data_IF_784499992671
#
_entry.id   IF_784499992671
#
_cell.length_a   1.000
_cell.length_b   1.000
_cell.length_c   1.000
_cell.angle_alpha   90.00
_cell.angle_beta   90.00
_cell.angle_gamma   90.00
#
_symmetry.space_group_name_H-M   'P 1'
#
loop_
_entity.id
_entity.type
_entity.pdbx_description
1 polymer ?
#
# COMPACT_ATOMS: atom_id res chain seq x y z
N UNK A 1 -9.43 -24.88 -26.42
CA UNK A 1 -10.32 -24.93 -25.50
C UNK A 1 -11.17 -24.19 -26.01
N UNK A 2 -12.89 -24.76 -26.09
CA UNK A 2 -14.23 -23.78 -26.69
C UNK A 2 -14.30 -22.46 -25.28
N UNK A 3 -13.69 -20.99 -25.35
CA UNK A 3 -13.94 -20.58 -24.76
C UNK A 3 -15.47 -20.34 -23.96
N UNK A 4 -16.16 -20.82 -23.01
CA UNK A 4 -17.20 -20.27 -23.14
C UNK A 4 -17.43 -19.18 -22.24
N UNK A 5 -17.87 -17.95 -23.08
CA UNK A 5 -18.30 -16.65 -22.20
C UNK A 5 -19.47 -16.57 -22.11
N UNK A 6 -19.79 -16.70 -21.21
CA UNK A 6 -21.37 -16.57 -20.03
C UNK A 6 -21.19 -15.01 -19.97
N UNK A 7 -20.07 -14.53 -20.09
CA UNK A 7 -19.49 -12.46 -19.76
C UNK A 7 -18.21 -13.06 -19.64
N UNK A 8 -18.34 -11.41 -19.36
CA UNK A 8 -16.57 -11.01 -19.87
C UNK A 8 -16.23 -9.21 -19.29
N UNK A 9 -15.52 -8.99 -19.15
CA UNK A 9 -14.69 -7.63 -18.94
C UNK A 9 -13.82 -7.77 -20.03
N UNK A 10 -14.29 -6.34 -21.07
CA UNK A 10 -13.45 -5.87 -22.19
C UNK A 10 -12.43 -5.04 -21.42
N UNK A 11 -11.35 -4.87 -21.60
CA UNK A 11 -10.51 -3.88 -21.13
C UNK A 11 -9.47 -3.12 -22.68
N UNK A 12 -9.94 -2.04 -22.46
CA UNK A 12 -8.95 -1.35 -23.46
C UNK A 12 -7.79 -1.18 -23.24
N UNK A 13 -6.80 -1.57 -23.85
CA UNK A 13 -5.43 -1.47 -23.32
C UNK A 13 -5.10 -0.04 -23.76
N UNK A 14 -5.59 0.50 -25.18
CA UNK A 14 -4.77 1.60 -25.46
C UNK A 14 -5.68 2.55 -24.94
N UNK A 15 -6.82 2.76 -24.44
CA UNK A 15 -7.26 3.01 -23.35
C UNK A 15 -6.45 3.76 -22.09
N UNK A 16 -5.96 2.74 -21.63
CA UNK A 16 -4.75 2.74 -20.51
C UNK A 16 -3.65 3.70 -20.60
N UNK A 17 -2.84 2.91 -22.13
CA UNK A 17 -1.76 3.40 -22.73
C UNK A 17 -2.21 5.19 -22.88
N UNK A 18 -3.51 5.96 -23.35
CA UNK A 18 -3.50 7.17 -23.54
C UNK A 18 -3.61 7.91 -22.06
N UNK A 19 -3.98 6.99 -20.93
CA UNK A 19 -4.18 7.64 -19.62
C UNK A 19 -2.92 7.61 -18.91
N UNK A 20 -1.67 6.85 -19.13
CA UNK A 20 -0.10 7.35 -18.93
C UNK A 20 0.57 8.29 -19.69
N UNK A 21 -0.10 8.28 -21.22
CA UNK A 21 0.43 9.42 -21.31
C UNK A 21 -0.25 10.94 -21.48
N UNK A 22 -1.20 11.34 -21.15
CA UNK A 22 -1.69 12.28 -19.84
C UNK A 22 -1.25 12.64 -18.71
N UNK A 23 -0.71 11.31 -17.98
CA UNK A 23 -0.01 11.39 -16.80
C UNK A 23 1.92 11.80 -17.61
N UNK A 24 2.06 12.02 -18.39
CA UNK A 24 3.66 12.92 -18.69
C UNK A 24 2.95 14.08 -19.11
N UNK A 25 1.86 14.51 -19.82
CA UNK A 25 1.89 15.98 -19.98
C UNK A 25 1.23 16.40 -18.64
N UNK A 26 1.41 15.79 -17.74
CA UNK A 26 1.00 16.31 -15.98
C UNK A 26 2.45 16.56 -15.06
N UNK A 27 3.89 15.97 -15.88
CA UNK A 27 4.86 15.95 -14.78
C UNK A 27 6.01 16.80 -15.54
N UNK A 28 6.49 16.96 -15.18
CA UNK A 28 7.99 17.59 -15.27
C UNK A 28 8.74 16.18 -16.46
N UNK A 29 9.71 16.50 -17.24
CA UNK A 29 10.73 16.02 -18.47
C UNK A 29 11.40 15.52 -17.16
N UNK A 30 11.81 14.14 -17.40
CA UNK A 30 12.77 13.19 -16.59
C UNK A 30 12.28 12.90 -15.22
N UNK A 31 10.70 13.48 -14.58
CA UNK A 31 10.18 12.45 -13.57
C UNK A 31 9.57 11.10 -13.93
N UNK A 32 9.94 10.07 -12.61
CA UNK A 32 10.02 8.65 -13.63
C UNK A 32 7.94 8.41 -13.57
N UNK A 33 6.85 7.68 -13.94
CA UNK A 33 6.47 7.02 -13.78
C UNK A 33 6.20 5.57 -13.25
N UNK A 34 5.66 5.27 -12.27
CA UNK A 34 5.10 4.31 -11.15
C UNK A 34 4.02 3.79 -11.59
N UNK A 35 3.17 3.15 -12.89
CA UNK A 35 2.38 2.28 -12.79
C UNK A 35 1.45 1.70 -11.20
N UNK A 36 0.79 1.62 -11.15
CA UNK A 36 0.06 1.30 -9.44
C UNK A 36 -1.08 -0.30 -10.11
N UNK A 37 -0.16 -1.21 -10.72
CA UNK A 37 -1.02 -2.71 -10.56
C UNK A 37 -1.42 -3.44 -9.57
N UNK A 38 -1.34 -3.42 -8.35
CA UNK A 38 -2.17 -4.09 -7.53
C UNK A 38 -3.32 -4.21 -7.24
N UNK A 39 -3.80 -5.70 -6.97
CA UNK A 39 -5.33 -6.21 -7.33
C UNK A 39 -5.65 -6.17 -7.94
N UNK A 40 -4.85 -7.08 -9.21
CA UNK A 40 -4.53 -7.64 -10.34
C UNK A 40 -4.78 -6.34 -11.19
N UNK A 41 -4.41 -5.35 -10.78
CA UNK A 41 -4.53 -4.11 -12.06
C UNK A 41 -5.81 -3.51 -11.60
N UNK A 42 -6.46 -3.37 -10.10
CA UNK A 42 -8.32 -2.76 -10.10
C UNK A 42 -9.00 -3.21 -10.88
N UNK A 43 -8.64 -5.07 -11.13
CA UNK A 43 -9.35 -5.51 -11.67
C UNK A 43 -9.54 -5.83 -13.26
N UNK A 44 -8.01 -5.21 -14.13
CA UNK A 44 -7.78 -5.03 -14.82
C UNK A 44 -6.94 -6.11 -15.73
N UNK A 45 -6.55 -6.69 -14.98
CA UNK A 45 -5.34 -8.02 -15.57
C UNK A 45 -4.05 -7.51 -15.26
N UNK A 46 -3.50 -7.74 -14.12
CA UNK A 46 -1.79 -7.43 -14.03
C UNK A 46 -1.06 -7.40 -14.62
N UNK A 47 -0.79 -8.24 -15.33
CA UNK A 47 -0.02 -8.96 -15.93
C UNK A 47 0.20 -7.92 -17.49
N UNK A 48 -1.39 -8.54 -18.18
CA UNK A 48 -1.61 -7.82 -19.25
C UNK A 48 -1.54 -6.30 -19.65
N UNK A 49 -1.57 -5.43 -18.32
CA UNK A 49 -1.78 -4.00 -18.13
C UNK A 49 -0.19 -3.92 -18.04
N UNK A 50 0.68 -4.76 -17.14
CA UNK A 50 2.04 -3.92 -16.87
C UNK A 50 2.75 -4.26 -18.53
N UNK A 51 2.53 -5.07 -19.14
CA UNK A 51 3.25 -5.25 -20.54
C UNK A 51 2.41 -4.56 -21.32
N UNK A 52 1.26 -4.13 -21.90
CA UNK A 52 0.81 -2.89 -21.99
C UNK A 52 1.25 -1.56 -22.05
N UNK A 53 1.70 -1.19 -20.66
CA UNK A 53 2.38 -0.46 -19.93
C UNK A 53 4.40 -0.51 -19.91
N UNK A 54 4.54 -1.23 -20.32
CA UNK A 54 5.97 -1.63 -20.47
C UNK A 54 7.03 -0.32 -20.80
N UNK A 55 6.66 -0.18 -21.82
CA UNK A 55 7.73 1.29 -22.39
C UNK A 55 7.08 2.56 -22.00
N UNK A 56 6.01 2.84 -21.47
CA UNK A 56 5.90 4.02 -21.37
C UNK A 56 5.57 4.13 -19.62
N UNK A 57 6.23 3.52 -18.93
CA UNK A 57 6.44 3.72 -17.47
C UNK A 57 7.60 3.20 -16.83
N UNK A 58 8.58 3.41 -15.57
CA UNK A 58 9.64 3.10 -15.33
C UNK A 58 9.44 2.28 -14.19
N UNK A 59 8.55 2.08 -13.63
CA UNK A 59 7.96 0.93 -12.17
C UNK A 59 6.71 0.52 -12.28
N UNK A 60 7.06 -0.26 -11.18
CA UNK A 60 5.14 -0.82 -11.16
C UNK A 60 4.97 -0.75 -9.52
N UNK A 61 4.26 -0.28 -9.13
CA UNK A 61 3.60 -1.00 -7.26
C UNK A 61 2.91 -1.54 -7.56
N UNK A 62 2.70 -2.52 -6.42
CA UNK A 62 1.98 -3.96 -5.63
C UNK A 62 1.71 -4.07 -4.58
N UNK A 63 1.07 -4.34 -3.72
CA UNK A 63 0.58 -4.73 -2.11
C UNK A 63 1.10 -5.96 -1.92
N UNK A 64 1.62 -7.31 -2.54
CA UNK A 64 1.67 -8.46 -2.21
C UNK A 64 3.04 -8.86 -2.80
N UNK A 65 3.77 -10.08 -2.44
CA UNK A 65 5.08 -10.60 -2.84
C UNK A 65 4.22 -11.51 -3.97
N UNK A 66 3.48 -12.25 -4.08
CA UNK A 66 2.26 -13.08 -4.87
C UNK A 66 2.66 -12.06 -6.17
N UNK A 67 1.78 -10.90 -6.09
CA UNK A 67 1.78 -10.01 -7.53
C UNK A 67 2.66 -9.37 -8.18
N UNK A 68 4.15 -8.86 -7.10
CA UNK A 68 5.43 -9.04 -7.85
C UNK A 68 5.64 -10.25 -8.31
N UNK A 69 5.94 -11.16 -8.05
CA UNK A 69 6.76 -12.59 -8.38
C UNK A 69 5.97 -13.03 -10.14
N UNK A 70 4.43 -12.31 -10.02
CA UNK A 70 3.51 -13.60 -10.98
C UNK A 70 4.35 -11.75 -12.05
N UNK A 71 4.17 -10.52 -11.91
CA UNK A 71 5.11 -9.78 -12.96
C UNK A 71 6.17 -10.48 -13.02
N UNK A 72 7.50 -10.58 -12.39
CA UNK A 72 8.74 -11.16 -12.68
C UNK A 72 8.71 -12.33 -13.65
N UNK A 73 7.40 -13.56 -13.07
CA UNK A 73 7.54 -14.62 -14.24
C UNK A 73 7.03 -14.28 -15.15
N UNK A 74 5.95 -12.94 -15.84
CA UNK A 74 5.62 -12.54 -16.90
C UNK A 74 6.13 -11.96 -17.82
N UNK A 75 7.98 -11.53 -16.88
CA UNK A 75 9.17 -10.98 -18.15
C UNK A 75 9.06 -9.53 -17.52
N UNK A 76 8.81 -8.96 -16.53
CA UNK A 76 8.81 -7.64 -16.46
C UNK A 76 9.84 -7.60 -15.48
N UNK A 77 10.90 -6.62 -15.82
CA UNK A 77 12.66 -6.59 -15.45
C UNK A 77 12.66 -4.94 -14.91
N UNK A 78 11.58 -4.63 -14.87
CA UNK A 78 11.74 -2.86 -14.39
C UNK A 78 11.53 -3.24 -12.86
N UNK A 79 12.02 -2.15 -12.08
CA UNK A 79 11.73 -1.52 -10.72
C UNK A 79 9.89 -2.42 -10.50
N UNK A 80 9.93 -3.31 -9.72
CA UNK A 80 8.64 -3.53 -8.86
C UNK A 80 8.82 -3.01 -7.35
N UNK A 81 8.03 -2.45 -6.47
CA UNK A 81 7.85 -1.78 -5.38
C UNK A 81 6.72 -2.77 -4.52
N UNK A 82 7.01 -3.43 -3.61
CA UNK A 82 6.02 -3.93 -2.89
C UNK A 82 5.52 -2.28 -1.93
N UNK A 83 4.36 -1.83 -1.91
CA UNK A 83 3.74 -0.76 -1.47
C UNK A 83 3.16 -1.19 0.09
N UNK A 84 3.02 -2.26 0.53
CA UNK A 84 2.82 -3.08 1.78
C UNK A 84 3.77 -3.52 2.61
N UNK A 85 3.03 -4.40 3.70
CA UNK A 85 3.89 -5.08 4.29
C UNK A 85 4.17 -6.82 3.85
N UNK A 86 5.20 -7.36 3.70
CA UNK A 86 5.33 -8.43 3.81
C UNK A 86 6.14 -9.39 4.94
N UNK A 87 6.12 -10.84 4.84
CA UNK A 87 6.14 -11.58 6.39
C UNK A 87 7.68 -11.75 6.14
N UNK A 88 8.27 -12.06 7.27
CA UNK A 88 9.84 -12.71 7.20
C UNK A 88 10.12 -13.57 6.33
N UNK A 89 8.95 -14.86 6.23
CA UNK A 89 9.14 -15.96 5.22
C UNK A 89 9.23 -15.63 3.81
N UNK A 90 9.10 -15.13 3.48
CA UNK A 90 9.11 -13.89 1.93
C UNK A 90 10.29 -13.37 1.90
N UNK A 91 11.00 -13.35 2.34
CA UNK A 91 12.19 -12.07 2.18
C UNK A 91 13.36 -12.73 1.30
N UNK A 92 13.32 -14.18 1.59
CA UNK A 92 14.39 -14.58 0.37
C UNK A 92 13.88 -14.19 -1.28
N UNK A 93 12.44 -14.61 -0.81
CA UNK A 93 11.70 -14.21 -2.46
C UNK A 93 12.22 -13.06 -3.27
N UNK A 94 12.16 -11.93 -1.88
CA UNK A 94 11.67 -10.55 -2.15
C UNK A 94 13.19 -10.77 -2.84
N UNK A 95 14.35 -10.89 -2.19
CA UNK A 95 16.06 -10.80 -2.33
C UNK A 95 15.97 -11.58 -3.68
N UNK A 96 15.83 -12.95 -4.39
CA UNK A 96 15.70 -13.68 -5.22
C UNK A 96 15.07 -12.94 -6.32
N UNK A 97 13.78 -12.69 -6.60
CA UNK A 97 12.84 -12.25 -7.33
C UNK A 97 13.73 -10.55 -7.82
N UNK A 98 14.39 -10.25 -6.94
CA UNK A 98 15.26 -9.13 -6.98
C UNK A 98 13.65 -7.55 -6.81
N UNK A 99 12.61 -7.90 -6.12
CA UNK A 99 11.62 -7.24 -5.68
C UNK A 99 11.72 -5.80 -4.18
N UNK A 100 11.70 -4.90 -5.05
CA UNK A 100 11.86 -3.62 -3.50
C UNK A 100 10.90 -3.68 -2.78
N UNK A 101 11.56 -3.83 -1.45
CA UNK A 101 10.32 -3.70 -0.08
C UNK A 101 10.34 -2.06 0.23
N UNK A 102 8.99 -2.05 0.83
CA UNK A 102 8.88 -0.94 1.25
C UNK A 102 9.17 -0.76 3.08
N UNK A 103 10.28 -0.52 3.50
CA UNK A 103 10.60 -0.57 4.72
C UNK A 103 10.02 0.84 5.85
N UNK A 104 9.39 0.29 6.63
CA UNK A 104 8.81 1.45 7.81
C UNK A 104 9.42 1.02 9.32
N UNK A 105 10.29 -0.17 9.73
CA UNK A 105 10.80 -0.42 11.01
C UNK A 105 12.05 -0.97 10.90
N UNK A 106 13.04 -0.44 12.24
CA UNK A 106 14.03 -1.18 12.09
C UNK A 106 14.11 -3.03 11.69
N UNK A 107 13.14 -3.53 12.73
CA UNK A 107 13.29 -5.00 12.58
C UNK A 107 13.45 -5.45 11.27
N UNK A 108 12.28 -4.89 10.67
CA UNK A 108 12.00 -5.25 8.79
C UNK A 108 13.34 -5.33 8.18
N UNK A 109 13.96 -3.81 8.53
CA UNK A 109 15.33 -3.55 7.92
C UNK A 109 16.60 -4.36 8.15
N UNK A 110 16.68 -4.77 9.17
CA UNK A 110 18.08 -5.66 9.91
C UNK A 110 17.77 -7.02 9.31
N UNK A 111 16.19 -7.72 9.75
CA UNK A 111 16.24 -8.94 9.40
C UNK A 111 16.12 -9.33 7.48
N UNK A 112 15.70 -8.34 7.08
CA UNK A 112 15.78 -8.29 5.39
C UNK A 112 17.52 -8.07 5.09
N UNK A 113 17.76 -7.21 5.48
CA UNK A 113 19.56 -7.14 5.50
C UNK A 113 20.19 -8.20 5.97
N UNK A 114 20.00 -8.92 7.16
CA UNK A 114 20.60 -10.18 7.40
C UNK A 114 20.26 -11.44 6.65
N UNK A 115 19.16 -11.52 5.55
CA UNK A 115 18.47 -12.74 4.97
C UNK A 115 19.39 -12.23 3.41
N UNK A 116 19.39 -10.83 3.18
CA UNK A 116 19.91 -10.35 1.62
C UNK A 116 21.49 -11.32 1.72
N UNK A 117 22.39 -10.96 3.11
CA UNK A 117 23.48 -11.46 3.15
C UNK A 117 23.77 -12.98 3.16
N UNK A 118 22.94 -13.62 4.24
CA UNK A 118 22.63 -15.04 3.88
C UNK A 118 22.72 -15.29 2.17
N UNK A 119 22.16 -14.57 1.54
CA UNK A 119 22.04 -14.85 0.12
C UNK A 119 22.89 -14.48 -0.96
N UNK A 120 24.24 -13.70 -0.22
CA UNK A 120 25.54 -13.38 -1.11
C UNK A 120 24.60 -11.82 -2.13
N UNK A 121 23.48 -11.11 -1.77
CA UNK A 121 22.95 -10.23 -2.54
C UNK A 121 22.60 -9.11 -1.74
N UNK A 122 22.12 -8.42 -2.61
CA UNK A 122 21.15 -7.04 -1.52
C UNK A 122 19.61 -6.72 -1.58
N UNK A 123 19.01 -6.69 -1.06
CA UNK A 123 17.83 -6.22 -1.07
C UNK A 123 17.56 -4.93 -1.19
N UNK A 124 16.78 -4.49 -1.93
CA UNK A 124 16.52 -3.16 -2.84
C UNK A 124 14.97 -2.68 -1.65
N UNK A 125 15.11 -1.48 -0.99
CA UNK A 125 14.90 -1.23 -0.10
C UNK A 125 14.17 0.73 -0.39
N UNK A 126 12.43 1.02 -0.64
CA UNK A 126 12.01 2.70 0.17
C UNK A 126 11.94 2.52 1.39
N UNK A 127 12.52 3.63 1.82
CA UNK A 127 12.16 3.78 2.89
C UNK A 127 10.55 4.70 2.90
N UNK A 128 9.20 4.35 4.30
CA UNK A 128 8.17 5.13 4.46
C UNK A 128 8.03 5.87 4.91
N UNK A 129 8.06 7.28 4.88
CA UNK A 129 7.22 8.25 6.17
C UNK A 129 6.08 8.39 6.04
N UNK A 130 5.62 8.59 7.28
CA UNK A 130 4.21 9.04 7.36
C UNK A 130 4.10 10.11 8.06
N UNK A 131 3.42 11.26 6.95
CA UNK A 131 3.36 12.42 7.29
C UNK A 131 2.04 13.20 7.46
N UNK A 132 0.88 12.21 7.91
CA UNK A 132 -0.38 11.79 8.59
C UNK A 132 -1.40 11.17 7.83
N UNK A 133 -0.71 10.08 7.05
CA UNK A 133 -2.05 8.97 6.88
C UNK A 133 -1.95 8.00 7.81
N UNK A 134 -1.19 8.29 9.08
CA UNK A 134 -1.51 7.36 10.30
C UNK A 134 -1.59 5.77 9.72
N UNK A 135 -1.06 5.26 8.56
CA UNK A 135 -1.21 3.56 8.46
C UNK A 135 0.50 3.08 8.26
N UNK A 136 1.55 3.03 7.79
CA UNK A 136 2.48 2.54 7.91
C UNK A 136 3.70 4.05 7.75
N UNK A 137 4.57 3.97 8.23
CA UNK A 137 6.08 4.83 7.87
C UNK A 137 6.40 5.23 9.26
N UNK A 138 7.40 5.56 9.09
CA UNK A 138 8.73 6.47 10.09
C UNK A 138 7.81 7.98 10.26
N UNK A 139 7.30 7.97 11.63
CA UNK A 139 6.48 9.70 11.98
C UNK A 139 8.02 10.39 11.92
N UNK A 140 7.81 11.64 11.16
CA UNK A 140 9.45 12.38 11.42
C UNK A 140 9.92 13.11 12.73
N UNK A 141 10.94 12.13 13.15
CA UNK A 141 11.16 12.68 14.40
C UNK A 141 12.66 12.61 14.21
N UNK A 142 13.20 13.60 15.51
CA UNK A 142 15.06 12.89 15.48
C UNK A 142 15.01 11.10 15.60
N UNK A 143 14.32 10.78 16.64
CA UNK A 143 14.90 8.80 16.35
C UNK A 143 14.16 8.74 15.31
N UNK A 144 13.46 9.37 14.21
CA UNK A 144 13.38 8.39 12.99
C UNK A 144 14.36 8.79 12.34
N UNK A 145 14.73 9.62 12.23
CA UNK A 145 16.11 10.20 11.53
C UNK A 145 17.40 9.16 12.11
N UNK A 146 17.54 9.52 12.72
CA UNK A 146 18.79 8.24 13.72
C UNK A 146 18.67 6.98 13.13
N UNK A 147 17.42 6.36 13.21
CA UNK A 147 16.65 5.15 12.48
C UNK A 147 17.39 4.65 11.31
N UNK A 148 16.73 6.03 10.15
CA UNK A 148 16.50 6.10 8.76
C UNK A 148 18.28 5.74 8.43
N UNK A 149 18.97 6.81 9.28
CA UNK A 149 21.07 6.90 8.81
C UNK A 149 21.33 5.30 9.27
N UNK A 150 21.09 4.85 10.61
CA UNK A 150 21.58 3.13 10.28
C UNK A 150 20.78 2.60 9.12
N UNK A 151 19.78 2.63 9.02
CA UNK A 151 19.47 1.63 8.33
C UNK A 151 19.90 1.36 6.67
N UNK A 152 20.46 2.91 6.26
CA UNK A 152 21.04 3.32 5.17
C UNK A 152 22.54 2.45 5.27
N UNK A 153 23.08 2.33 6.27
CA UNK A 153 24.16 2.03 6.81
C UNK A 153 24.40 -0.03 6.78
N UNK A 154 23.71 -0.52 6.86
CA UNK A 154 23.37 -1.97 6.90
C UNK A 154 23.16 -2.61 5.15
N UNK A 155 24.64 -3.93 5.28
CA UNK A 155 25.43 -3.58 4.31
C UNK A 155 24.56 -4.83 3.33
N UNK A 156 23.67 -5.67 4.18
CA UNK A 156 22.43 -6.15 2.98
C UNK A 156 21.85 -5.27 2.53
N UNK A 157 21.36 -4.38 2.37
CA UNK A 157 20.41 -3.38 2.05
C UNK A 157 20.78 -2.34 0.72
N UNK A 158 20.37 -1.99 0.00
CA UNK A 158 19.90 -0.77 -0.90
C UNK A 158 19.18 0.18 -0.81
N UNK A 159 19.31 1.15 -0.62
CA UNK A 159 17.88 2.36 -0.14
C UNK A 159 17.81 3.06 -1.31
N UNK A 160 16.96 2.25 -2.37
CA UNK A 160 16.39 2.78 -3.89
C UNK A 160 15.84 4.20 -3.98
N UNK A 161 14.99 3.93 -2.92
CA UNK A 161 14.33 5.29 -2.85
C UNK A 161 13.75 5.57 -1.06
N UNK A 162 12.64 6.87 -1.27
CA UNK A 162 11.73 7.33 0.06
C UNK A 162 10.57 7.74 -0.48
N UNK A 163 9.50 7.33 0.03
CA UNK A 163 8.61 8.28 -0.11
C UNK A 163 6.86 8.16 1.23
N UNK A 164 6.27 9.42 0.65
CA UNK A 164 5.30 9.15 1.81
C UNK A 164 4.09 8.93 1.10
N UNK A 165 2.12 9.15 1.52
CA UNK A 165 1.25 9.18 1.19
C UNK A 165 0.51 9.62 1.55
N UNK A 166 0.14 10.67 0.89
CA UNK A 166 -1.07 11.88 1.24
C UNK A 166 -1.84 11.25 1.45
N UNK A 167 -2.41 11.67 2.36
CA UNK A 167 -3.99 11.00 3.14
C UNK A 167 -5.49 11.78 2.44
N UNK A 168 -4.90 12.94 1.89
CA UNK A 168 -6.10 14.23 1.56
C UNK A 168 -5.89 15.16 0.58
N UNK A 169 -5.31 14.54 -0.67
CA UNK A 169 -4.59 15.14 -1.81
C UNK A 169 -5.57 15.01 -2.91
N UNK A 170 -6.74 14.52 -2.56
CA UNK A 170 -8.51 14.79 -2.97
C UNK A 170 -9.29 14.79 -2.70
N UNK A 171 -9.15 15.90 -1.77
CA UNK A 171 -9.97 16.78 -0.88
C UNK A 171 -10.37 18.38 -2.27
N UNK A 172 -11.27 19.12 -1.97
CA UNK A 172 -11.78 20.01 -2.55
C UNK A 172 -10.79 21.45 -2.88
N UNK A 173 -9.50 20.95 -1.94
CA UNK A 173 -8.39 22.29 -1.93
C UNK A 173 -7.37 21.30 -1.38
N UNK A 174 -6.45 21.49 -2.25
CA UNK A 174 -4.80 21.10 -2.09
C UNK A 174 -4.06 21.51 -0.34
N UNK A 175 -4.82 22.18 0.23
CA UNK A 175 -4.55 22.74 1.20
C UNK A 175 -3.66 21.49 2.36
N UNK A 176 -4.78 20.87 2.56
CA UNK A 176 -4.67 19.61 3.00
C UNK A 176 -3.35 18.00 3.28
N UNK A 177 -2.39 18.67 1.74
CA UNK A 177 -1.70 18.05 1.87
C UNK A 177 -0.54 18.82 1.35
N UNK A 178 -0.36 20.20 1.92
CA UNK A 178 0.76 21.15 2.23
C UNK A 178 1.82 21.12 3.28
N UNK A 179 0.87 20.58 4.42
CA UNK A 179 1.98 20.34 5.41
C UNK A 179 2.45 19.19 5.37
N UNK A 180 1.71 17.90 5.05
CA UNK A 180 2.35 16.36 5.12
C UNK A 180 3.48 16.41 4.00
N UNK A 181 3.39 17.09 2.51
CA UNK A 181 4.71 17.89 1.89
C UNK A 181 5.61 18.37 2.40
N UNK A 182 5.51 19.16 3.27
CA UNK A 182 6.46 19.99 3.97
C UNK A 182 7.32 19.20 4.99
N UNK A 183 6.56 18.69 5.99
CA UNK A 183 7.29 17.26 6.77
C UNK A 183 8.21 16.35 5.89
N UNK A 184 7.44 15.97 5.04
CA UNK A 184 8.41 15.16 4.40
C UNK A 184 9.53 15.50 3.59
N UNK A 185 9.57 16.73 3.08
CA UNK A 185 10.74 17.32 2.37
C UNK A 185 11.87 17.61 3.47
N UNK A 186 11.37 18.60 4.72
CA UNK A 186 12.09 18.67 5.59
C UNK A 186 12.85 17.50 6.43
N UNK A 187 11.78 16.22 6.38
CA UNK A 187 12.58 14.78 6.98
C UNK A 187 13.55 14.70 5.50
N UNK A 188 13.67 14.66 4.61
CA UNK A 188 14.59 14.46 3.33
C UNK A 188 15.59 15.31 3.67
N UNK A 189 15.55 16.55 3.66
CA UNK A 189 16.72 17.55 3.92
C UNK A 189 17.68 17.44 5.21
N UNK A 190 16.91 17.11 6.45
CA UNK A 190 17.86 16.56 7.81
C UNK A 190 18.72 15.31 7.25
N UNK A 191 18.04 13.92 6.76
CA UNK A 191 18.85 13.09 6.28
C UNK A 191 19.88 13.59 5.15
N UNK A 192 19.92 14.44 4.13
CA UNK A 192 20.60 14.77 3.35
C UNK A 192 22.01 15.16 4.07
N UNK A 193 21.88 16.34 5.21
CA UNK A 193 22.43 17.39 5.92
C UNK A 193 23.44 16.13 6.74
N UNK A 194 22.64 14.77 7.05
CA UNK A 194 23.04 13.84 7.98
C UNK A 194 24.34 12.82 7.18
N UNK A 195 24.41 13.47 5.27
CA UNK A 195 25.34 12.51 4.23
C UNK A 195 24.38 11.09 3.80
N UNK A 196 23.10 10.92 3.84
CA UNK A 196 22.43 10.22 4.10
C UNK A 196 21.67 10.20 2.16
N UNK A 197 21.99 10.07 1.19
CA UNK A 197 21.64 9.62 0.16
C UNK A 197 20.55 9.03 -0.69
N UNK A 198 19.40 9.90 -1.19
CA UNK A 198 18.55 8.47 -1.87
C UNK A 198 18.08 9.08 -2.93
N UNK A 199 18.34 8.23 -3.89
CA UNK A 199 18.00 8.40 -5.32
C UNK A 199 16.78 8.22 -5.69
N UNK A 200 15.65 8.26 -5.22
CA UNK A 200 14.24 8.53 -5.79
C UNK A 200 13.20 8.90 -4.85
N UNK A 201 13.07 10.19 -4.76
CA UNK A 201 11.71 10.93 -3.90
C UNK A 201 10.44 10.64 -4.26
N UNK A 202 9.69 10.16 -4.10
CA UNK A 202 8.16 9.97 -4.40
C UNK A 202 6.85 10.15 -3.60
N UNK A 203 6.22 11.17 -3.85
CA UNK A 203 5.04 11.64 -2.89
C UNK A 203 3.62 11.20 -3.77
N UNK A 204 3.72 11.85 -4.84
CA UNK A 204 2.35 11.37 -5.65
C UNK A 204 1.56 10.59 -6.31
N UNK A 205 0.33 10.39 -5.83
CA UNK A 205 -0.42 9.68 -6.28
C UNK A 205 -1.16 10.64 -7.15
N UNK A 206 -2.70 9.59 -7.78
CA UNK A 206 -3.09 9.96 -9.04
C UNK A 206 -3.80 11.32 -9.09
N UNK A 207 -4.12 12.14 -7.69
CA UNK A 207 -4.98 12.55 -7.36
C UNK A 207 -3.70 14.20 -7.62
N UNK A 208 -2.74 14.01 -6.78
CA UNK A 208 -1.29 15.17 -6.65
C UNK A 208 -1.00 14.88 -7.75
N UNK A 209 -0.98 13.91 -8.51
CA UNK A 209 0.05 14.09 -9.91
C UNK A 209 -0.95 15.32 -11.05
N UNK A 210 -2.32 15.20 -10.55
CA UNK A 210 -3.15 16.38 -11.50
C UNK A 210 -3.02 17.60 -10.86
N UNK A 211 -3.32 17.98 -9.07
CA UNK A 211 -3.86 18.57 -8.64
C UNK A 211 -2.59 19.67 -7.49
N UNK A 212 -1.31 18.84 -7.58
CA UNK A 212 -0.01 19.58 -7.09
C UNK A 212 1.36 18.80 -7.44
N UNK A 213 1.60 19.78 -8.54
CA UNK A 213 2.33 19.55 -9.50
C UNK A 213 3.99 19.58 -8.61
N UNK A 214 4.22 20.61 -7.88
CA UNK A 214 5.28 20.70 -6.89
C UNK A 214 5.56 19.76 -6.20
N UNK A 215 4.45 18.62 -5.98
CA UNK A 215 5.04 17.32 -5.29
C UNK A 215 5.27 16.27 -5.95
N UNK A 216 5.39 16.32 -7.68
CA UNK A 216 5.93 15.65 -8.39
C UNK A 216 7.53 15.60 -8.84
N UNK A 217 8.07 15.00 -7.69
CA UNK A 217 9.24 15.10 -7.15
C UNK A 217 10.29 13.86 -9.08
N UNK A 218 10.79 12.85 -8.32
CA UNK A 218 11.48 12.34 -8.94
C UNK A 218 10.79 11.09 -9.74
N UNK A 219 10.01 10.67 -8.95
CA UNK A 219 8.65 9.42 -9.36
C UNK A 219 6.87 10.03 -8.95
N UNK A 220 6.15 9.91 -9.46
CA UNK A 220 5.11 9.68 -9.26
C UNK A 220 4.32 8.53 -9.52
N UNK A 221 3.23 7.78 -8.59
CA UNK A 221 2.15 7.13 -8.89
C UNK A 221 1.36 7.21 -8.96
N UNK A 222 0.95 7.04 -10.60
CA UNK A 222 -0.30 6.66 -11.34
C UNK A 222 -1.37 5.40 -10.95
N UNK A 223 -1.66 5.42 -9.83
CA UNK A 223 -3.33 4.87 -9.56
C UNK A 223 -4.53 4.69 -10.73
N UNK A 224 -5.73 5.04 -9.73
CA UNK A 224 -7.26 4.99 -10.18
C UNK A 224 -6.79 5.41 -11.23
N UNK A 225 -6.13 6.47 -11.75
CA UNK A 225 -6.52 7.43 -13.04
C UNK A 225 -5.31 6.49 -14.25
N UNK A 226 -4.56 5.96 -13.99
CA UNK A 226 -4.35 4.56 -15.38
C UNK A 226 -5.75 3.73 -15.65
N UNK A 227 -6.64 3.58 -14.90
CA UNK A 227 -7.80 3.12 -15.38
C UNK A 227 -8.95 3.91 -15.99
N UNK A 228 -8.43 5.18 -16.25
CA UNK A 228 -9.69 6.18 -16.55
C UNK A 228 -10.88 6.66 -15.61
N UNK A 229 -10.48 6.79 -13.94
CA UNK A 229 -11.25 6.94 -13.20
C UNK A 229 -10.81 7.55 -12.25
N UNK A 230 -11.76 8.86 -11.99
CA UNK A 230 -10.81 9.97 -11.06
C UNK A 230 -11.05 9.53 -9.52
N UNK A 231 -9.88 9.90 -8.96
CA UNK A 231 -9.81 9.54 -7.13
C UNK A 231 -11.32 10.28 -6.49
N UNK A 232 -11.43 11.03 -6.76
CA UNK A 232 -13.12 11.60 -6.40
C UNK A 232 -13.84 11.93 -7.24
N UNK A 233 -15.55 12.51 -7.11
CA UNK A 233 -15.76 13.00 -7.73
C UNK A 233 -15.57 14.99 -8.06
N UNK A 234 -15.28 15.02 -7.29
CA UNK A 234 -14.15 16.55 -6.80
C UNK A 234 -12.79 16.58 -7.78
N UNK A 235 -12.34 15.45 -7.84
CA UNK A 235 -11.01 15.85 -8.88
C UNK A 235 -11.93 15.95 -10.08
N UNK A 236 -12.53 14.84 -10.88
CA UNK A 236 -13.32 15.41 -11.70
C UNK A 236 -14.21 16.90 -11.90
N UNK A 237 -14.34 17.21 -10.59
CA UNK A 237 -14.91 18.62 -10.12
C UNK A 237 -13.92 19.17 -8.99
N UNK A 238 -12.81 18.98 -9.03
CA UNK A 238 -11.87 19.44 -7.49
C UNK A 238 -12.61 18.41 -6.36
N UNK A 239 -11.88 17.12 -5.90
CA UNK A 239 -11.11 17.20 -5.10
C UNK A 239 -12.28 16.40 -3.66
N UNK A 240 -12.59 14.95 -2.77
CA UNK A 240 -12.65 15.07 -1.58
C UNK A 240 -11.91 13.14 -1.26
N UNK A 241 -11.26 13.13 -0.55
CA UNK A 241 -10.95 12.06 0.23
C UNK A 241 -10.69 12.22 2.17
N UNK A 242 -11.48 12.57 2.53
CA UNK A 242 -11.74 12.60 4.18
C UNK A 242 -11.15 12.02 5.43
N UNK A 243 -10.01 12.65 6.12
CA UNK A 243 -9.58 12.23 7.56
C UNK A 243 -11.46 11.98 8.23
N UNK A 244 -11.46 10.93 8.12
CA UNK A 244 -12.45 10.48 8.93
C UNK A 244 -12.54 10.29 10.55
N UNK A 245 -11.09 9.80 11.06
CA UNK A 245 -10.64 9.40 12.33
C UNK A 245 -9.58 10.58 12.87
N UNK A 246 -9.98 11.43 14.36
CA UNK A 246 -9.13 11.99 14.75
C UNK A 246 -8.84 11.71 16.04
N UNK A 247 -7.73 10.95 16.35
CA UNK A 247 -7.02 10.47 17.70
C UNK A 247 -7.38 11.66 18.60
N UNK A 248 -8.67 11.77 19.51
CA UNK A 248 -8.32 12.67 21.04
C UNK A 248 -7.37 12.83 21.82
N UNK A 249 -6.90 11.51 22.30
CA UNK A 249 -5.86 11.47 22.94
C UNK A 249 -4.47 10.58 22.48
N UNK A 250 -3.42 10.13 22.89
CA UNK A 250 -2.14 9.21 22.59
C UNK A 250 -3.61 7.51 22.37
N UNK A 251 -2.58 6.99 21.60
CA UNK A 251 -3.49 5.38 21.52
C UNK A 251 -2.54 4.49 20.41
N UNK A 252 -2.72 3.52 20.81
CA UNK A 252 -1.92 2.37 19.77
C UNK A 252 -2.50 1.97 18.67
N UNK A 253 -2.21 1.72 17.33
CA UNK A 253 -3.09 1.41 16.32
C UNK A 253 -2.27 0.12 15.46
N UNK A 254 -2.57 -0.58 15.67
CA UNK A 254 -3.02 -1.92 14.70
C UNK A 254 -2.90 -1.77 12.98
N UNK A 255 -1.79 -1.72 12.25
CA UNK A 255 -2.48 -2.10 10.87
C UNK A 255 -2.47 -3.49 9.90
N UNK A 256 -3.95 -3.43 10.30
CA UNK A 256 -4.25 -4.99 9.76
C UNK A 256 -3.82 -4.95 8.14
N UNK A 257 -3.14 -5.89 7.36
CA UNK A 257 -2.88 -5.99 6.30
C UNK A 257 -4.13 -7.11 4.87
N UNK A 258 -5.25 -6.49 5.44
CA UNK A 258 -6.43 -6.87 4.52
C UNK A 258 -7.41 -5.40 4.24
N UNK A 259 -7.61 -5.65 2.91
CA UNK A 259 -8.48 -4.35 2.90
C UNK A 259 -9.95 -4.44 2.03
N UNK A 260 -10.81 -4.02 1.28
CA UNK A 260 -11.72 -4.63 0.29
C UNK A 260 -11.05 -5.14 -1.04
N UNK A 261 -9.69 -4.92 -1.25
CA UNK A 261 -9.53 -6.23 -2.57
C UNK A 261 -9.18 -7.70 -2.11
N UNK A 262 -9.07 -8.03 -1.03
CA UNK A 262 -9.56 -9.17 0.00
C UNK A 262 -10.95 -9.50 0.30
N UNK A 263 -11.70 -8.80 -0.20
CA UNK A 263 -13.10 -9.36 -0.05
C UNK A 263 -13.62 -8.13 1.30
N UNK A 264 -13.20 -7.71 2.27
CA UNK A 264 -13.50 -6.77 3.85
C UNK A 264 -14.37 -5.29 2.77
N UNK A 265 -15.57 -5.73 3.31
CA UNK A 265 -16.30 -4.65 3.06
C UNK A 265 -15.84 -2.96 3.98
N UNK A 266 -15.77 -2.08 2.32
CA UNK A 266 -15.48 -0.80 2.46
C UNK A 266 -16.77 -0.16 3.62
N UNK A 267 -17.71 -0.77 3.70
CA UNK A 267 -18.79 0.17 4.74
C UNK A 267 -18.97 -0.44 6.29
N UNK A 268 -18.03 -1.23 6.58
CA UNK A 268 -17.47 -1.84 7.49
C UNK A 268 -16.42 -0.41 8.83
N UNK A 269 -16.32 0.68 7.54
CA UNK A 269 -15.82 1.75 8.29
C UNK A 269 -15.92 2.31 9.28
N UNK A 270 -15.38 2.24 10.64
CA UNK A 270 -15.71 2.76 11.93
C UNK A 270 -16.79 2.03 12.42
N UNK A 271 -17.25 0.81 12.05
CA UNK A 271 -18.49 0.27 12.39
C UNK A 271 -18.09 -0.97 12.55
N UNK A 272 -17.00 -1.86 12.17
CA UNK A 272 -16.65 -3.14 12.17
C UNK A 272 -15.57 -3.38 13.06
N UNK A 273 -15.43 -4.47 14.21
CA UNK A 273 -14.63 -4.83 14.75
C UNK A 273 -13.22 -6.14 14.29
N UNK A 274 -12.55 -6.67 14.79
CA UNK A 274 -11.67 -7.54 14.98
C UNK A 274 -11.52 -8.35 16.10
N UNK A 275 -10.99 -9.39 16.20
CA UNK A 275 -10.82 -9.93 17.46
C UNK A 275 -9.14 -10.29 17.43
N UNK A 276 -8.48 -10.22 18.48
CA UNK A 276 -6.71 -10.10 18.69
C UNK A 276 -6.89 -10.63 20.14
N UNK A 277 -6.15 -11.74 20.34
CA UNK A 277 -6.55 -12.08 21.84
C UNK A 277 -7.44 -12.64 22.62
N UNK A 278 -8.54 -12.57 21.98
CA UNK A 278 -9.43 -12.77 22.27
C UNK A 278 -10.09 -11.12 23.02
N UNK A 279 -9.94 -10.01 22.27
CA UNK A 279 -10.10 -8.81 22.83
C UNK A 279 -10.55 -7.74 21.36
N UNK A 280 -11.82 -7.52 21.39
CA UNK A 280 -12.62 -6.69 20.62
C UNK A 280 -11.60 -5.52 19.77
N UNK A 281 -11.14 -5.50 19.00
CA UNK A 281 -10.45 -4.36 18.52
C UNK A 281 -11.47 -3.22 17.61
N UNK A 282 -11.85 -2.00 17.71
CA UNK A 282 -12.69 -1.62 16.79
C UNK A 282 -11.35 -0.92 15.68
N UNK A 283 -12.53 -1.03 13.96
CA UNK A 283 -11.84 -0.26 13.05
C UNK A 283 -12.01 1.31 13.25
N UNK A 284 -10.85 1.48 13.09
CA UNK A 284 -10.71 3.20 12.79
C UNK A 284 -10.58 3.59 11.53
N UNK A 285 -11.03 4.48 11.15
CA UNK A 285 -10.89 5.39 10.04
C UNK A 285 -11.83 4.08 9.06
N UNK A 286 -11.48 4.33 7.60
CA UNK A 286 -11.51 4.35 6.64
C UNK A 286 -11.09 2.60 6.16
N UNK A 287 -11.99 1.72 5.70
CA UNK A 287 -10.72 0.28 4.78
C UNK A 287 -10.55 0.98 3.82
N UNK A 288 -9.14 0.90 3.66
CA UNK A 288 -8.48 1.16 2.06
C UNK A 288 -8.65 -0.17 1.14
N UNK A 289 -7.67 -0.05 0.15
CA UNK A 289 -8.05 -1.47 -0.95
C UNK A 289 -7.07 -2.75 -0.22
N UNK A 290 -5.80 -2.57 0.33
CA UNK A 290 -5.42 -3.31 1.12
C UNK A 290 -5.09 -3.79 2.39
N UNK A 291 -5.85 -2.65 3.44
CA UNK A 291 -5.30 -2.66 4.68
C UNK A 291 -6.02 -2.00 5.78
N UNK A 292 -6.42 -1.94 6.92
CA UNK A 292 -7.21 -1.22 7.62
C UNK A 292 -6.56 -1.07 9.07
N UNK A 293 -7.03 -0.15 9.53
CA UNK A 293 -6.69 0.21 11.20
C UNK A 293 -7.60 0.00 12.32
N UNK A 294 -7.16 -0.56 13.18
CA UNK A 294 -7.71 -0.87 14.52
C UNK A 294 -7.46 0.02 15.33
N UNK A 295 -8.26 0.11 16.69
CA UNK A 295 -7.56 0.54 18.23
C UNK A 295 -7.08 -1.06 18.83
N UNK A 296 -5.48 -0.71 19.51
CA UNK A 296 -5.13 -2.16 20.30
C UNK A 296 -4.81 -1.60 22.03
N UNK A 297 -5.07 0.07 21.87
CA UNK A 297 -4.55 0.64 22.98
C UNK A 297 -4.93 0.03 24.03
N UNK A 298 -5.67 -0.90 24.33
CA UNK A 298 -6.18 -1.57 25.67
C UNK A 298 -5.63 -3.01 25.48
N UNK A 299 -5.07 -3.44 24.18
CA UNK A 299 -4.69 -4.75 24.22
C UNK A 299 -3.25 -4.61 24.51
N UNK A 300 -2.61 -4.57 25.48
CA UNK A 300 -1.71 -4.43 26.03
C UNK A 300 -0.26 -5.35 25.73
N UNK A 301 -0.40 -7.04 25.16
CA UNK A 301 0.20 -7.50 24.58
C UNK A 301 -0.12 -7.85 22.92
N UNK A 302 -0.84 -6.81 22.25
CA UNK A 302 -0.54 -6.50 21.07
C UNK A 302 0.64 -6.43 20.23
N UNK A 303 1.55 -7.33 19.39
CA UNK A 303 2.37 -7.32 18.76
C UNK A 303 2.51 -7.38 16.97
N UNK A 304 3.63 -6.83 16.79
CA UNK A 304 3.35 -7.24 15.24
C UNK A 304 3.90 -9.25 14.71
N UNK A 305 2.97 -9.12 14.07
CA UNK A 305 3.13 -10.87 13.84
C UNK A 305 1.48 -11.50 14.20
N UNK A 306 1.29 -10.90 15.42
CA UNK A 306 0.12 -11.67 15.82
C UNK A 306 -1.48 -11.83 15.00
N UNK A 307 -2.04 -12.86 15.35
CA UNK A 307 -3.15 -13.42 14.86
C UNK A 307 -4.49 -12.48 14.56
N UNK A 308 -4.84 -11.78 13.42
CA UNK A 308 -6.29 -11.05 13.90
C UNK A 308 -7.15 -12.45 13.13
N UNK A 309 -8.41 -11.98 13.85
CA UNK A 309 -9.61 -12.87 13.20
C UNK A 309 -10.75 -11.52 13.13
N UNK A 310 -11.09 -11.32 11.90
CA UNK A 310 -11.78 -10.56 11.29
C UNK A 310 -13.65 -11.24 11.47
N UNK A 311 -13.53 -12.20 11.46
CA UNK A 311 -14.94 -13.41 11.78
C UNK A 311 -14.62 -14.63 12.30
N UNK A 312 -15.80 -15.24 13.24
CA UNK A 312 -15.05 -16.31 13.53
C UNK A 312 -14.62 -16.44 15.25
N UNK A 313 -13.73 -17.15 15.99
CA UNK A 313 -13.77 -17.47 17.09
C UNK A 313 -12.09 -17.16 17.20
N UNK A 314 -11.86 -16.20 18.91
CA UNK A 314 -11.12 -16.13 19.16
C UNK A 314 -11.09 -16.28 20.55
N UNK A 315 -10.56 -17.15 21.56
CA UNK A 315 -10.53 -17.50 22.81
C UNK A 315 -12.06 -18.07 23.02
N UNK A 316 -12.73 -17.31 23.88
CA UNK A 316 -14.10 -17.19 23.99
C UNK A 316 -14.75 -16.44 23.34
N UNK A 317 -14.69 -15.65 22.77
CA UNK A 317 -15.43 -14.58 21.24
C UNK A 317 -14.57 -15.25 20.31
N UNK A 318 -16.45 -14.49 19.78
CA UNK A 318 -17.47 -14.71 18.61
C UNK A 318 -17.40 -13.23 17.68
N UNK A 319 -16.88 -13.22 16.45
CA UNK A 319 -17.25 -12.16 15.41
C UNK A 319 -18.11 -13.01 14.67
N UNK A 320 -19.55 -12.88 14.24
CA UNK A 320 -20.23 -14.14 13.63
C UNK A 320 -20.25 -13.23 12.53
N UNK A 321 -20.33 -14.06 11.18
CA UNK A 321 -20.52 -13.76 9.91
C UNK A 321 -21.50 -12.83 9.56
N UNK A 322 -22.67 -12.79 10.52
CA UNK A 322 -24.00 -12.23 10.57
C UNK A 322 -23.44 -10.40 10.96
N UNK A 323 -22.77 -10.65 11.54
CA UNK A 323 -22.80 -9.25 12.24
C UNK A 323 -21.95 -8.64 10.99
N UNK A 324 -20.83 -9.50 10.90
CA UNK A 324 -19.85 -8.37 9.66
C UNK A 324 -21.01 -8.05 8.38
N UNK A 325 -21.74 -8.39 7.63
CA UNK A 325 -22.96 -9.19 6.67
C UNK A 325 -23.76 -8.20 7.25
N UNK A 326 -24.58 -7.70 8.22
CA UNK A 326 -25.58 -6.78 8.74
C UNK A 326 -24.45 -5.54 8.64
N UNK A 327 -24.04 -5.08 9.46
CA UNK A 327 -22.92 -4.13 9.44
C UNK A 327 -22.25 -3.53 8.30
N UNK A 328 -22.25 -3.95 7.00
CA UNK A 328 -21.90 -3.64 5.86
C UNK A 328 -23.24 -3.60 4.79
N UNK A 329 -24.02 -3.67 5.32
CA UNK A 329 -25.63 -3.78 4.67
C UNK A 329 -25.37 -5.03 3.09
N UNK A 330 -25.10 -6.24 3.81
CA UNK A 330 -25.07 -6.99 2.81
C UNK A 330 -25.75 -8.78 3.87
N UNK A 331 -25.67 -9.86 3.16
CA UNK A 331 -26.13 -11.05 3.62
C UNK A 331 -25.03 -12.01 3.81
N UNK A 332 -24.97 -13.27 4.77
CA UNK A 332 -23.48 -13.76 5.11
C UNK A 332 -23.17 -14.27 4.01
N UNK A 333 -23.93 -15.09 3.02
CA UNK A 333 -23.45 -15.59 1.88
C UNK A 333 -23.07 -15.11 0.75
N UNK A 334 -23.42 -13.90 0.75
CA UNK A 334 -22.69 -12.63 -0.14
C UNK A 334 -21.85 -12.09 0.26
N UNK A 335 -21.36 -12.01 1.68
CA UNK A 335 -20.32 -11.41 2.65
C UNK A 335 -19.33 -12.49 2.42
N UNK A 336 -19.80 -13.74 2.26
CA UNK A 336 -18.86 -14.71 2.38
C UNK A 336 -18.09 -15.36 0.87
N UNK A 337 -19.18 -15.06 -0.18
CA UNK A 337 -18.47 -15.35 -1.33
C UNK A 337 -17.40 -13.83 -1.71
N UNK A 338 -17.74 -13.14 -1.31
CA UNK A 338 -16.95 -11.42 -1.83
C UNK A 338 -15.37 -11.95 -1.21
N UNK A 339 -15.19 -13.26 -0.43
CA UNK A 339 -13.73 -13.17 -0.12
C UNK A 339 -12.82 -13.94 -1.54
N UNK A 340 -12.13 -12.81 -1.90
CA UNK A 340 -11.46 -12.33 -3.33
C UNK A 340 -10.20 -14.06 -3.42
N UNK A 341 -9.82 -14.56 -4.62
CA UNK A 341 -8.90 -15.39 -4.37
C UNK A 341 -7.18 -14.89 -3.99
N UNK A 342 -7.04 -13.71 -3.81
CA UNK A 342 -6.07 -13.00 -2.63
C UNK A 342 -5.77 -13.78 -1.17
N UNK A 343 -6.99 -14.07 -0.44
CA UNK A 343 -6.99 -14.88 0.41
C UNK A 343 -6.60 -16.32 0.15
N UNK A 344 -5.54 -16.79 0.61
CA UNK A 344 -5.80 -18.02 0.60
C UNK A 344 -6.54 -19.08 1.69
N UNK A 345 -7.33 -20.66 0.88
CA UNK A 345 -7.78 -21.48 1.80
C UNK A 345 -6.98 -22.28 2.50
N UNK A 346 -6.75 -22.27 3.65
CA UNK A 346 -6.31 -23.53 4.69
C UNK A 346 -7.41 -24.62 5.20
N UNK A 347 -7.51 -25.54 4.47
CA UNK A 347 -8.26 -26.34 5.07
C UNK A 347 -8.13 -27.44 6.35
N UNK A 348 -8.81 -27.88 6.99
CA UNK A 348 -8.38 -28.16 8.52
C UNK A 348 -9.45 -30.07 8.63
N UNK A 349 -8.67 -30.83 8.77
CA UNK A 349 -9.50 -32.24 9.06
C UNK A 349 -9.44 -33.05 8.03
N UNK A 350 -8.01 -32.89 7.37
CA UNK A 350 -6.98 -33.32 6.41
C UNK A 350 -6.29 -34.37 6.93
#
# INVERSE_FOLDING_TARGET
>A
MKQFNRTYAEVNLDAIRHNIDEVHKNIKEGTKVMAIVKANAYGHGAVQVAKALYDQVDAYGVAMIEEAIELRKAGIDKLILILGYTGEESYEDLVEYQISQTVYTWEMAEQLSETALKLGKKAKIHIKVDTGMSRIGFIPSEESLDTVEKISELPGLEVEGIFTHFARADEKTIEPAREPFRKYITFVEELEKRGVKIPIHHVSNSASIIGFPEANLDMVRSGITTYGLYPSDEVAKSISYGGRFTAKEKMTVATIPVGYADGMKRDLSGKGRVLIHGQYAPILGRICMDQFMVDVSHIKEAAIGDTVTIFGKDGEKNIPVEEIAEKSHSFNYEFVCSITNRVPRKYLGE
#
